data_IF_152333572951
#
_entry.id   IF_152333572951
#
_cell.length_a   1.000
_cell.length_b   1.000
_cell.length_c   1.000
_cell.angle_alpha   90.00
_cell.angle_beta   90.00
_cell.angle_gamma   90.00
#
_symmetry.space_group_name_H-M   'P 1'
#
loop_
_entity.id
_entity.type
_entity.pdbx_description
1 polymer ?
#
# COMPACT_ATOMS: atom_id res chain seq x y z
N UNK A 1 18.64 47.62 24.02
CA UNK A 1 18.30 48.20 22.74
C UNK A 1 19.14 48.81 22.33
N UNK A 2 18.99 48.87 20.76
CA UNK A 2 20.09 49.68 19.88
C UNK A 2 20.78 48.13 19.26
N UNK A 3 20.17 47.84 17.85
CA UNK A 3 19.33 48.53 16.78
C UNK A 3 20.60 48.86 15.60
N UNK A 4 20.62 48.00 14.54
CA UNK A 4 20.92 48.34 12.88
C UNK A 4 22.05 49.17 12.78
N UNK A 5 23.33 48.69 11.96
CA UNK A 5 23.25 49.01 10.65
C UNK A 5 24.23 47.94 10.00
N UNK A 6 23.69 47.24 9.23
CA UNK A 6 23.76 46.84 7.50
C UNK A 6 24.39 46.93 6.58
N UNK A 7 24.58 46.07 5.44
CA UNK A 7 24.44 45.83 4.61
C UNK A 7 26.35 45.48 4.46
N UNK A 8 26.99 44.80 3.42
CA UNK A 8 26.56 44.36 2.16
C UNK A 8 27.91 42.85 2.53
N UNK A 9 27.38 41.73 1.52
CA UNK A 9 27.07 41.89 -0.29
C UNK A 9 28.14 40.30 -0.38
N UNK A 10 26.68 39.61 -1.21
CA UNK A 10 27.27 38.24 -2.12
C UNK A 10 27.84 36.96 -1.44
N UNK A 11 27.26 35.79 -2.24
CA UNK A 11 26.83 35.08 -2.90
C UNK A 11 27.45 34.07 -2.80
N UNK A 12 26.06 32.98 -2.87
CA UNK A 12 25.69 32.21 -4.02
C UNK A 12 25.07 30.81 -3.31
N UNK A 13 23.28 30.84 -3.11
CA UNK A 13 22.55 29.15 -3.45
C UNK A 13 21.12 29.85 -2.83
N UNK A 14 20.89 30.47 -4.00
CA UNK A 14 19.40 30.73 -4.65
C UNK A 14 19.61 29.36 -5.66
N UNK A 15 19.09 28.18 -5.67
CA UNK A 15 18.32 27.12 -6.80
C UNK A 15 18.26 26.18 -5.93
N UNK A 16 16.77 25.55 -6.37
CA UNK A 16 16.38 24.26 -6.55
C UNK A 16 16.43 23.25 -5.26
N UNK A 17 15.31 22.69 -4.68
CA UNK A 17 13.74 22.10 -4.92
C UNK A 17 12.54 22.47 -4.72
N UNK A 18 11.88 23.38 -5.04
CA UNK A 18 10.76 23.35 -5.01
C UNK A 18 10.37 22.72 -6.47
N UNK A 19 10.39 21.55 -7.48
CA UNK A 19 10.26 20.44 -8.17
C UNK A 19 10.24 18.96 -7.81
N UNK A 20 8.75 18.79 -7.69
CA UNK A 20 7.61 18.00 -9.03
C UNK A 20 7.55 16.93 -8.63
N UNK A 21 6.62 16.21 -8.96
CA UNK A 21 6.51 14.57 -9.61
C UNK A 21 7.19 14.48 -10.03
N UNK A 22 8.27 13.60 -9.49
CA UNK A 22 8.95 12.45 -10.72
C UNK A 22 9.53 11.54 -9.88
N UNK A 23 9.20 10.06 -9.69
CA UNK A 23 9.87 9.65 -9.96
C UNK A 23 9.26 8.41 -10.05
N UNK A 24 7.97 7.83 -10.76
CA UNK A 24 7.59 6.29 -11.45
C UNK A 24 8.91 6.19 -11.85
N UNK A 25 9.92 5.27 -11.21
CA UNK A 25 11.14 4.52 -11.47
C UNK A 25 11.46 3.76 -11.27
N UNK A 26 11.03 2.64 -12.39
CA UNK A 26 11.71 1.21 -12.51
C UNK A 26 11.67 -0.13 -11.31
N UNK A 27 10.40 -0.94 -11.77
CA UNK A 27 10.83 -2.12 -12.00
C UNK A 27 11.89 -2.92 -11.99
N UNK A 28 11.89 -3.53 -10.79
CA UNK A 28 12.96 -5.04 -10.44
C UNK A 28 13.68 -4.83 -9.53
N UNK A 29 13.62 -4.58 -8.34
CA UNK A 29 14.51 -4.90 -7.09
C UNK A 29 13.17 -5.49 -6.01
N UNK A 30 13.64 -6.66 -5.33
CA UNK A 30 12.57 -6.96 -4.37
C UNK A 30 13.46 -6.02 -3.39
N UNK A 31 12.40 -5.15 -3.23
CA UNK A 31 12.08 -3.90 -2.01
C UNK A 31 11.85 -4.51 -0.88
N UNK A 32 11.93 -3.90 0.42
CA UNK A 32 11.52 -3.94 1.44
C UNK A 32 10.00 -3.70 1.79
N UNK A 33 9.54 -2.76 0.61
CA UNK A 33 8.20 -2.58 0.50
C UNK A 33 6.96 -4.00 -0.22
N UNK A 34 7.77 -4.43 -1.06
CA UNK A 34 7.37 -5.77 -1.59
C UNK A 34 7.08 -6.42 -0.80
N UNK A 35 7.95 -7.12 0.46
CA UNK A 35 7.59 -8.07 1.56
C UNK A 35 6.48 -7.78 2.52
N UNK A 36 6.50 -6.42 3.02
CA UNK A 36 5.71 -5.48 3.55
C UNK A 36 4.32 -6.22 3.01
N UNK A 37 3.80 -5.54 1.63
CA UNK A 37 2.93 -5.42 1.16
C UNK A 37 2.58 -6.98 0.64
N UNK A 38 3.14 -8.03 0.55
CA UNK A 38 2.83 -9.62 0.53
C UNK A 38 2.34 -10.39 1.76
N UNK A 39 3.29 -9.76 2.95
CA UNK A 39 2.79 -10.14 4.58
C UNK A 39 1.62 -9.63 4.96
N UNK A 40 1.36 -8.39 5.02
CA UNK A 40 -0.28 -7.55 5.06
C UNK A 40 -1.43 -8.14 4.20
N UNK A 41 -0.94 -8.94 2.53
CA UNK A 41 -1.95 -9.30 1.91
C UNK A 41 -2.42 -10.62 2.07
N UNK A 42 -0.89 -10.79 2.62
CA UNK A 42 -1.16 -12.63 2.93
C UNK A 42 -2.01 -12.71 4.41
N UNK A 43 -1.92 -11.90 5.59
CA UNK A 43 -2.66 -11.55 6.48
C UNK A 43 -4.06 -11.67 5.81
N UNK A 44 -4.23 -10.31 5.42
CA UNK A 44 -6.20 -10.21 4.90
C UNK A 44 -6.27 -11.70 4.30
N UNK A 45 -5.85 -12.12 3.32
CA UNK A 45 -5.85 -13.23 2.63
C UNK A 45 -6.49 -14.63 3.62
N UNK A 46 -5.78 -15.08 4.01
CA UNK A 46 -5.64 -15.78 5.39
C UNK A 46 -6.37 -15.87 6.34
N UNK A 47 -6.41 -14.48 6.75
CA UNK A 47 -7.09 -14.22 8.48
C UNK A 47 -8.63 -14.85 8.62
N UNK A 48 -8.92 -14.28 9.36
CA UNK A 48 -10.71 -14.41 9.98
C UNK A 48 -11.49 -14.02 9.35
N UNK A 49 -12.99 -13.70 9.31
CA UNK A 49 -13.73 -12.88 8.67
C UNK A 49 -14.01 -11.62 8.91
N UNK A 50 -13.20 -11.61 10.36
CA UNK A 50 -12.90 -9.85 10.85
C UNK A 50 -11.96 -9.09 10.13
N UNK A 51 -10.51 -9.85 9.45
CA UNK A 51 -10.16 -8.78 8.93
C UNK A 51 -10.36 -9.03 7.26
N UNK A 52 -10.81 -9.84 7.06
CA UNK A 52 -11.41 -9.69 5.95
C UNK A 52 -12.83 -8.77 5.64
N UNK A 53 -13.32 -8.55 6.58
CA UNK A 53 -14.64 -7.53 6.91
C UNK A 53 -14.08 -6.17 7.05
N UNK A 54 -13.14 -5.85 7.52
CA UNK A 54 -12.37 -4.48 7.99
C UNK A 54 -11.59 -4.17 6.49
N UNK A 55 -11.15 -4.72 6.04
CA UNK A 55 -10.32 -4.47 5.13
C UNK A 55 -11.23 -4.17 3.66
N UNK A 56 -12.44 -5.30 3.19
CA UNK A 56 -13.82 -5.07 2.66
C UNK A 56 -14.15 -3.44 2.68
N UNK A 57 -14.61 -3.22 3.90
CA UNK A 57 -14.56 -1.69 4.52
C UNK A 57 -13.46 -0.71 3.53
N UNK A 58 -11.94 -0.88 3.86
CA UNK A 58 -11.36 0.05 3.34
C UNK A 58 -11.14 -0.09 1.52
N UNK A 59 -11.65 -1.03 1.28
CA UNK A 59 -12.05 -1.16 -0.36
C UNK A 59 -13.10 0.17 -0.79
N UNK A 60 -14.31 -0.18 -0.50
CA UNK A 60 -15.19 0.78 -0.45
C UNK A 60 -14.49 2.65 -0.82
N UNK A 61 -13.56 2.86 0.09
CA UNK A 61 -13.37 4.23 0.10
C UNK A 61 -12.53 4.01 -1.45
N UNK A 62 -12.45 3.56 -2.37
CA UNK A 62 -11.49 3.63 -3.32
C UNK A 62 -12.76 4.05 -4.51
N UNK A 63 -12.61 5.28 -5.52
CA UNK A 63 -13.27 5.20 -6.98
C UNK A 63 -13.74 4.68 -7.51
N UNK A 64 -15.00 4.45 -8.08
CA UNK A 64 -15.19 3.32 -9.48
C UNK A 64 -14.02 3.39 -10.13
N UNK A 65 -13.32 3.89 -10.72
CA UNK A 65 -11.88 4.19 -12.07
C UNK A 65 -11.29 3.07 -11.22
N UNK A 66 -10.16 3.53 -9.58
CA UNK A 66 -9.42 2.73 -9.27
C UNK A 66 -10.01 1.36 -8.72
N UNK A 67 -11.38 0.73 -8.79
CA UNK A 67 -11.92 -0.25 -8.32
C UNK A 67 -11.71 -0.54 -10.24
N UNK A 68 -12.46 -0.29 -11.12
CA UNK A 68 -12.49 -1.06 -12.63
C UNK A 68 -11.03 -1.43 -12.80
N UNK A 69 -10.40 -0.17 -12.68
CA UNK A 69 -8.45 -0.62 -13.17
C UNK A 69 -7.98 -1.87 -12.32
N UNK A 70 -8.27 -2.03 -10.79
CA UNK A 70 -7.95 -3.05 -9.98
C UNK A 70 -8.79 -4.61 -10.40
N UNK A 71 -9.97 -4.55 -10.99
CA UNK A 71 -10.54 -5.60 -11.49
C UNK A 71 -10.21 -6.31 -12.86
N UNK A 72 -9.86 -5.27 -13.60
CA UNK A 72 -9.24 -5.61 -14.66
C UNK A 72 -7.77 -5.77 -14.86
N UNK A 73 -6.71 -5.18 -13.91
CA UNK A 73 -5.80 -6.06 -13.17
C UNK A 73 -5.76 -7.48 -12.98
N UNK A 74 -6.73 -7.75 -11.97
CA UNK A 74 -7.01 -8.96 -11.22
C UNK A 74 -7.69 -10.11 -12.47
N UNK A 75 -8.07 -9.83 -13.18
CA UNK A 75 -8.79 -10.50 -14.59
C UNK A 75 -7.24 -10.94 -15.51
N UNK A 76 -6.77 -10.13 -15.73
CA UNK A 76 -5.40 -10.80 -16.27
C UNK A 76 -4.81 -11.25 -15.61
N UNK A 77 -4.50 -11.10 -14.16
CA UNK A 77 -3.74 -12.26 -13.16
C UNK A 77 -3.60 -13.11 -12.96
N UNK A 78 -5.38 -13.50 -12.35
CA UNK A 78 -5.77 -14.87 -11.77
C UNK A 78 -6.94 -15.63 -12.81
N UNK A 79 -6.49 -16.43 -12.36
CA UNK A 79 -7.91 -17.50 -13.39
C UNK A 79 -9.30 -17.41 -12.91
N UNK A 80 -9.91 -16.94 -13.78
CA UNK A 80 -11.54 -16.78 -13.99
C UNK A 80 -12.17 -17.86 -13.06
N UNK A 81 -12.39 -19.09 -12.39
CA UNK A 81 -12.94 -19.56 -11.46
C UNK A 81 -12.54 -19.28 -9.79
N UNK A 82 -11.52 -18.20 -9.76
CA UNK A 82 -11.71 -17.74 -8.48
C UNK A 82 -12.28 -15.82 -8.46
N UNK A 83 -12.73 -15.89 -9.67
CA UNK A 83 -12.85 -13.89 -9.16
C UNK A 83 -14.64 -13.78 -8.41
N UNK A 84 -15.57 -14.92 -8.45
CA UNK A 84 -16.24 -14.91 -7.57
C UNK A 84 -16.37 -14.76 -5.98
N UNK A 85 -16.80 -13.94 -5.68
CA UNK A 85 -17.14 -14.00 -4.08
C UNK A 85 -15.56 -13.90 -3.66
N UNK A 86 -15.28 -14.93 -2.09
CA UNK A 86 -14.23 -14.81 -1.38
C UNK A 86 -13.17 -15.79 -1.69
N UNK A 87 -13.71 -16.69 -3.14
CA UNK A 87 -12.46 -17.56 -3.72
C UNK A 87 -11.55 -16.92 -3.77
N UNK A 88 -11.03 -15.34 -4.20
CA UNK A 88 -9.92 -14.79 -4.21
C UNK A 88 -9.28 -14.43 -2.95
N UNK A 89 -9.41 -14.64 -2.10
CA UNK A 89 -8.66 -14.40 -0.94
C UNK A 89 -8.50 -15.60 -0.70
N UNK A 90 -9.12 -16.48 -0.79
CA UNK A 90 -8.16 -18.10 -0.34
C UNK A 90 -7.62 -18.38 -1.55
N UNK A 91 -7.22 -17.85 -2.98
CA UNK A 91 -6.60 -17.89 -4.08
C UNK A 91 -5.11 -17.41 -3.33
N UNK A 92 -5.35 -16.17 -3.06
CA UNK A 92 -4.13 -15.34 -2.43
C UNK A 92 -3.44 -16.08 -1.06
N UNK A 93 -3.98 -16.66 -0.18
CA UNK A 93 -3.82 -17.19 0.72
C UNK A 93 -2.51 -17.91 -0.06
N UNK A 94 -2.91 -18.93 -0.85
CA UNK A 94 -2.04 -19.71 -1.13
C UNK A 94 -0.88 -19.27 -2.63
N UNK A 95 -1.60 -18.48 -3.06
CA UNK A 95 -0.42 -17.75 -4.06
C UNK A 95 -0.37 -16.42 -3.92
N UNK A 96 0.35 -15.87 -2.87
CA UNK A 96 0.69 -14.92 -2.41
C UNK A 96 1.28 -13.42 -3.83
N UNK A 97 2.63 -14.06 -3.87
CA UNK A 97 3.45 -13.48 -5.25
C UNK A 97 2.41 -12.60 -6.36
N UNK A 98 0.81 -13.52 -6.22
CA UNK A 98 0.03 -12.69 -7.43
C UNK A 98 -0.36 -11.91 -7.40
N UNK A 99 -0.56 -11.20 -5.69
CA UNK A 99 -0.81 -10.01 -5.52
C UNK A 99 0.43 -8.71 -5.89
N UNK A 100 1.28 -9.23 -5.67
CA UNK A 100 2.45 -8.10 -6.11
C UNK A 100 1.91 -8.26 -7.63
N UNK A 101 1.97 -8.86 -8.86
CA UNK A 101 1.67 -9.04 -10.08
C UNK A 101 0.56 -8.01 -10.17
N UNK A 102 -0.71 -7.99 -9.56
CA UNK A 102 -1.54 -6.91 -9.58
C UNK A 102 -1.12 -6.04 -9.20
N UNK A 103 -0.70 -5.37 -8.07
CA UNK A 103 -0.31 -4.20 -7.62
C UNK A 103 0.68 -3.60 -9.20
N UNK A 104 1.56 -4.47 -9.60
CA UNK A 104 2.05 -4.02 -11.03
C UNK A 104 1.64 -3.56 -12.43
N UNK A 105 0.69 -4.73 -12.69
CA UNK A 105 -0.34 -4.10 -13.10
C UNK A 105 -1.16 -2.87 -13.01
N UNK A 106 -1.53 -2.64 -12.26
CA UNK A 106 -2.09 -1.42 -11.30
C UNK A 106 -1.20 0.22 -11.60
N UNK A 107 -0.01 -0.29 -11.17
CA UNK A 107 0.64 0.63 -11.13
C UNK A 107 1.42 1.36 -12.70
N UNK A 108 1.40 0.48 -13.71
CA UNK A 108 1.19 0.98 -15.01
C UNK A 108 0.21 1.67 -15.35
N UNK A 109 -0.88 1.57 -14.82
CA UNK A 109 -1.86 2.60 -14.96
C UNK A 109 -2.00 3.70 -14.16
N UNK A 110 -1.15 3.86 -13.10
CA UNK A 110 -1.14 5.22 -11.94
C UNK A 110 -1.13 6.48 -12.69
N UNK A 111 -0.63 6.85 -13.36
CA UNK A 111 -0.39 8.15 -14.20
C UNK A 111 -1.46 8.26 -14.90
N UNK A 112 -2.06 7.40 -15.14
CA UNK A 112 -3.52 8.05 -15.74
C UNK A 112 -4.60 8.38 -14.81
N UNK A 113 -4.33 8.34 -13.13
CA UNK A 113 -5.37 8.58 -12.56
C UNK A 113 -5.36 9.86 -12.30
N UNK A 114 -6.95 10.82 -12.28
CA UNK A 114 -7.08 11.84 -11.49
C UNK A 114 -6.86 11.60 -10.59
N UNK A 115 -6.62 13.38 -9.60
CA UNK A 115 -6.00 13.49 -8.34
C UNK A 115 -7.18 13.00 -7.72
N UNK A 116 -8.46 13.35 -8.08
CA UNK A 116 -9.36 12.58 -6.83
C UNK A 116 -8.86 10.87 -6.48
N UNK A 117 -8.75 9.86 -7.68
CA UNK A 117 -8.40 8.47 -7.67
C UNK A 117 -7.08 8.89 -6.62
N UNK A 118 -6.28 9.55 -6.87
CA UNK A 118 -4.90 9.35 -5.65
C UNK A 118 -5.59 9.79 -4.82
N UNK A 119 -6.45 10.78 -4.20
CA UNK A 119 -6.52 11.15 -3.31
C UNK A 119 -7.06 10.02 -2.48
N UNK A 120 -8.26 8.99 -2.69
CA UNK A 120 -9.14 7.92 -2.83
C UNK A 120 -8.09 6.74 -2.45
N UNK A 121 -7.24 6.84 -3.04
CA UNK A 121 -5.87 5.22 -3.04
C UNK A 121 -5.30 5.53 -1.65
N UNK A 122 -5.17 6.91 -1.42
CA UNK A 122 -4.69 7.44 -0.22
C UNK A 122 -5.10 7.06 0.92
N UNK A 123 -6.42 7.48 0.81
CA UNK A 123 -7.51 7.12 2.17
C UNK A 123 -7.64 5.46 2.27
N UNK A 124 -7.40 5.07 1.23
CA UNK A 124 -7.86 3.29 1.06
C UNK A 124 -6.61 2.65 1.61
N UNK A 125 -5.41 3.48 1.18
CA UNK A 125 -3.77 3.15 1.88
C UNK A 125 -3.56 3.35 3.37
N UNK A 126 -4.42 4.37 3.61
CA UNK A 126 -3.84 4.53 5.38
C UNK A 126 -5.04 3.82 6.39
N UNK A 127 -6.36 3.38 5.99
CA UNK A 127 -7.10 2.35 6.23
C UNK A 127 -6.61 1.29 6.31
N UNK A 128 -6.15 0.70 5.27
CA UNK A 128 -5.50 -0.61 5.24
C UNK A 128 -4.70 -0.83 6.05
N UNK A 129 -3.81 0.56 6.72
CA UNK A 129 -2.44 0.31 7.42
C UNK A 129 -3.13 0.57 8.82
N UNK A 130 -4.40 0.78 9.09
CA UNK A 130 -5.13 0.57 10.34
C UNK A 130 -5.32 -1.08 10.52
N UNK A 131 -5.74 -1.41 9.61
CA UNK A 131 -6.14 -2.88 9.63
C UNK A 131 -4.99 -3.84 9.48
N UNK A 132 -4.09 -3.22 9.12
CA UNK A 132 -2.25 -4.19 9.58
C UNK A 132 -2.36 -3.51 10.85
N UNK A 133 -1.94 -2.72 11.41
CA UNK A 133 -2.11 -2.54 12.85
C UNK A 133 -2.78 -3.56 13.93
N UNK A 134 -4.62 -3.44 13.43
CA UNK A 134 -5.26 -4.00 14.59
C UNK A 134 -5.16 -5.60 14.47
N UNK A 135 -5.09 -6.41 13.20
CA UNK A 135 -4.93 -7.47 12.87
C UNK A 135 -3.96 -8.32 12.39
N UNK A 136 -3.03 -8.02 12.32
CA UNK A 136 -2.00 -8.29 11.46
C UNK A 136 -0.26 -8.20 12.02
N UNK A 137 -0.26 -7.46 13.16
CA UNK A 137 0.61 -7.65 13.38
C UNK A 137 0.79 -8.67 14.55
N UNK A 138 1.69 -9.36 14.52
CA UNK A 138 1.88 -10.13 15.43
C UNK A 138 2.49 -9.78 16.68
N UNK A 139 1.80 -9.99 18.02
CA UNK A 139 2.00 -9.46 19.39
C UNK A 139 3.40 -9.96 19.51
N UNK A 140 4.51 -9.07 19.01
CA UNK A 140 5.75 -9.50 19.43
C UNK A 140 5.88 -9.57 21.32
N UNK A 141 5.25 -10.18 21.87
CA UNK A 141 5.91 -10.26 23.20
C UNK A 141 6.05 -12.32 23.63
N UNK A 142 6.91 -12.17 23.62
CA UNK A 142 7.78 -12.93 24.38
C UNK A 142 6.92 -14.31 24.78
N UNK A 143 7.60 -15.43 24.24
CA UNK A 143 7.97 -16.83 24.90
C UNK A 143 9.11 -16.45 25.83
N UNK A 144 8.87 -16.35 27.11
CA UNK A 144 9.42 -17.59 28.24
C UNK A 144 8.58 -17.01 30.00
N UNK A 145 7.72 -18.37 30.12
CA UNK A 145 8.07 -18.79 31.39
C UNK A 145 8.14 -19.82 31.44
N UNK A 146 9.72 -20.37 32.15
CA UNK A 146 9.70 -22.08 32.16
C UNK A 146 9.40 -22.58 33.09
N UNK A 147 8.63 -23.92 33.35
CA UNK A 147 8.43 -24.71 34.42
C UNK A 147 9.14 -24.45 35.79
N UNK A 148 8.97 -23.28 36.82
CA UNK A 148 10.06 -23.73 37.67
C UNK A 148 10.26 -25.10 38.46
N UNK A 149 11.47 -25.80 39.15
CA UNK A 149 11.39 -27.00 39.40
C UNK A 149 11.20 -28.00 40.66
#
# INVERSE_FOLDING_TARGET
MNTLTIFTILLVFICSCLADDEEASKHSQESPQNSQRIAFSMCVACGGEEVKAAYKECKELKTENTTNITEECVAKILPENVMEGDKRFEYYCHNPEDIDKVYDCFYDYYETLTEEDKASLKKFRECAAEVNEEFCQEESDESTESPDP
#
